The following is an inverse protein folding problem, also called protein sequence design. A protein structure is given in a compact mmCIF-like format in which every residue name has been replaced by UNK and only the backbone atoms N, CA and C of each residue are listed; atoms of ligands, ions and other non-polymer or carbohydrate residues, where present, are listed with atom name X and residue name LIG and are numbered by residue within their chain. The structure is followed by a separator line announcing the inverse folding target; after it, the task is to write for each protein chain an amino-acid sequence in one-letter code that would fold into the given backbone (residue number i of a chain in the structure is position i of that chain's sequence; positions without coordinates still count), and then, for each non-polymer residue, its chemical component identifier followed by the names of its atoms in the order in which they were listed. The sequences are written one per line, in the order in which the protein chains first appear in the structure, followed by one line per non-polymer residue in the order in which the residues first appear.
data_IF_470265611417
#
_entry.id   IF_470265611417
#
_cell.length_a   1.000
_cell.length_b   1.000
_cell.length_c   1.000
_cell.angle_alpha   90.00
_cell.angle_beta   90.00
_cell.angle_gamma   90.00
#
_symmetry.space_group_name_H-M   'P 1'
#
loop_
_entity.id
_entity.type
_entity.pdbx_description
1 polymer ?
#
# COMPACT_ATOMS: atom_id res chain seq x y z
N UNK A 1 21.89 -13.48 18.26
CA UNK A 1 20.80 -12.52 17.34
C UNK A 1 20.43 -13.26 16.28
N UNK A 2 19.34 -12.64 16.20
CA UNK A 2 17.98 -13.60 15.24
C UNK A 2 18.29 -12.68 14.15
N UNK A 3 19.06 -12.89 12.93
CA UNK A 3 19.03 -11.99 11.61
C UNK A 3 17.57 -11.82 11.78
N UNK A 4 16.77 -10.79 12.04
CA UNK A 4 15.71 -10.62 11.40
C UNK A 4 15.58 -10.71 9.67
N UNK A 5 15.28 -11.45 9.13
CA UNK A 5 14.79 -11.98 7.68
C UNK A 5 14.02 -10.66 7.06
N UNK A 6 14.43 -9.48 6.26
CA UNK A 6 13.66 -8.46 6.08
C UNK A 6 13.97 -8.64 4.35
N UNK A 7 12.42 -8.31 4.15
CA UNK A 7 12.53 -8.58 2.31
C UNK A 7 12.30 -6.97 2.14
N UNK A 8 12.92 -6.61 1.21
CA UNK A 8 13.51 -5.13 -0.04
C UNK A 8 12.31 -5.45 -1.28
N UNK A 9 11.48 -4.78 -1.62
CA UNK A 9 10.72 -4.27 -2.70
C UNK A 9 11.72 -2.80 -3.20
N UNK A 10 11.55 -2.08 -4.74
CA UNK A 10 11.89 -1.59 -5.23
C UNK A 10 10.62 -0.44 -6.19
N UNK A 11 10.12 0.38 -5.82
CA UNK A 11 9.02 1.17 -5.93
C UNK A 11 9.60 1.79 -7.16
N UNK A 12 8.74 1.53 -8.48
CA UNK A 12 8.74 2.66 -9.35
C UNK A 12 7.90 3.11 -9.67
N UNK A 13 8.07 4.68 -9.97
CA UNK A 13 7.13 5.08 -10.53
C UNK A 13 6.83 5.95 -9.30
N UNK A 14 6.66 7.76 -8.96
CA UNK A 14 6.29 8.41 -8.16
C UNK A 14 4.65 8.75 -7.59
N UNK A 15 3.83 8.73 -8.79
CA UNK A 15 2.52 8.17 -8.96
C UNK A 15 2.04 7.51 -8.39
N UNK A 16 1.01 7.34 -7.50
CA UNK A 16 0.60 6.56 -6.66
C UNK A 16 -0.65 5.79 -7.09
N UNK A 17 -1.36 6.28 -8.34
CA UNK A 17 -2.10 6.11 -8.86
C UNK A 17 -1.28 4.66 -10.28
N UNK A 18 -0.06 4.63 -10.26
CA UNK A 18 0.80 3.67 -11.39
C UNK A 18 1.76 3.19 -10.59
N UNK A 19 2.22 2.73 -8.78
CA UNK A 19 3.48 2.38 -8.36
C UNK A 19 3.07 0.59 -9.06
N UNK A 20 4.70 0.27 -9.33
CA UNK A 20 4.96 -0.71 -8.80
C UNK A 20 6.08 -1.28 -8.40
N UNK A 21 6.10 -2.58 -7.76
CA UNK A 21 7.06 -2.87 -6.57
C UNK A 21 7.86 -4.05 -7.32
N UNK A 22 9.13 -4.21 -7.45
CA UNK A 22 9.60 -5.54 -7.81
C UNK A 22 10.82 -5.62 -6.69
N UNK A 23 11.10 -7.24 -6.79
CA UNK A 23 12.48 -7.27 -5.86
C UNK A 23 13.04 -7.16 -6.37
N UNK A 24 14.46 -7.81 -5.43
CA UNK A 24 16.02 -7.68 -5.85
C UNK A 24 16.29 -8.42 -6.55
N UNK A 25 16.03 -9.90 -6.92
CA UNK A 25 15.85 -10.75 -7.69
C UNK A 25 15.18 -10.44 -9.07
N UNK A 26 14.82 -9.33 -9.38
CA UNK A 26 13.66 -8.81 -10.77
C UNK A 26 12.14 -9.40 -10.74
N UNK A 27 11.84 -9.58 -9.71
CA UNK A 27 10.53 -10.77 -9.75
C UNK A 27 9.32 -8.71 -9.54
N UNK A 28 8.29 -9.32 -10.10
CA UNK A 28 7.41 -8.32 -9.92
C UNK A 28 6.55 -8.89 -8.94
N UNK A 29 6.19 -8.11 -7.50
CA UNK A 29 5.66 -8.43 -6.54
C UNK A 29 4.29 -7.74 -6.42
N UNK A 30 4.31 -6.45 -6.44
CA UNK A 30 2.96 -5.64 -6.76
C UNK A 30 3.04 -4.76 -8.25
N UNK A 31 1.38 -4.83 -8.46
CA UNK A 31 1.20 -3.60 -9.44
C UNK A 31 -0.19 -2.74 -9.06
N UNK A 32 0.29 -1.37 -9.62
CA UNK A 32 -1.40 -1.20 -9.40
C UNK A 32 -2.04 -0.79 -10.79
N UNK A 33 -3.02 -1.15 -11.07
CA UNK A 33 -3.24 -0.75 -12.68
C UNK A 33 -4.94 -0.69 -12.06
N UNK A 34 -5.24 0.39 -13.11
CA UNK A 34 -6.52 1.61 -13.66
C UNK A 34 -7.13 0.38 -14.42
N UNK A 35 -8.79 0.07 -13.76
CA UNK A 35 -9.48 -1.15 -14.57
C UNK A 35 -10.16 -0.51 -15.30
N UNK A 36 -9.65 0.54 -15.71
CA UNK A 36 -10.65 1.37 -17.08
C UNK A 36 -9.62 2.01 -18.18
N UNK A 37 -9.17 1.14 -19.15
CA UNK A 37 -8.47 1.19 -20.18
C UNK A 37 -9.59 1.38 -21.43
N UNK A 38 -9.80 3.20 -21.16
CA UNK A 38 -10.60 4.04 -22.39
C UNK A 38 -9.89 5.07 -22.61
N UNK A 39 -8.64 5.37 -23.08
CA UNK A 39 -7.91 6.39 -23.41
C UNK A 39 -8.38 7.49 -24.40
N UNK A 40 -10.07 7.37 -24.59
CA UNK A 40 -10.95 8.11 -25.74
C UNK A 40 -12.47 8.68 -24.81
N UNK A 41 -12.33 8.56 -23.37
CA UNK A 41 -13.30 9.17 -22.90
C UNK A 41 -12.62 9.87 -21.45
N UNK A 42 -12.00 10.60 -21.62
CA UNK A 42 -11.71 11.64 -20.63
C UNK A 42 -13.15 12.56 -20.46
N UNK A 43 -13.68 12.70 -19.68
CA UNK A 43 -14.50 13.44 -18.78
C UNK A 43 -15.91 12.91 -17.93
N UNK A 44 -16.23 11.97 -18.00
CA UNK A 44 -17.44 11.26 -17.84
C UNK A 44 -17.97 9.91 -16.52
N UNK A 45 -16.43 9.51 -16.24
CA UNK A 45 -17.23 8.35 -15.25
C UNK A 45 -16.74 8.28 -13.93
N UNK A 46 -17.98 8.66 -13.05
CA UNK A 46 -17.17 9.03 -11.70
C UNK A 46 -16.67 8.18 -10.66
N UNK A 47 -16.62 6.77 -11.44
CA UNK A 47 -16.36 5.69 -10.08
C UNK A 47 -14.79 5.19 -10.51
N UNK A 48 -13.76 5.69 -11.00
CA UNK A 48 -12.51 5.19 -11.29
C UNK A 48 -12.26 4.07 -9.82
N UNK A 49 -11.77 3.19 -10.24
CA UNK A 49 -11.37 1.74 -9.85
C UNK A 49 -10.02 1.45 -9.97
N UNK A 50 -9.23 1.36 -8.98
CA UNK A 50 -7.97 1.12 -9.14
C UNK A 50 -7.45 -0.52 -8.68
N UNK A 51 -6.77 -1.05 -8.95
CA UNK A 51 -6.80 -2.83 -8.86
C UNK A 51 -5.23 -2.64 -8.25
N UNK A 52 -4.98 -2.80 -6.70
CA UNK A 52 -3.33 -3.26 -6.48
C UNK A 52 -3.44 -5.00 -6.78
N UNK A 53 -2.63 -5.48 -7.20
CA UNK A 53 -2.42 -6.85 -7.47
C UNK A 53 -1.28 -7.18 -6.33
N UNK A 54 -1.13 -8.41 -5.69
CA UNK A 54 0.33 -8.97 -5.38
C UNK A 54 0.50 -10.16 -6.44
N UNK A 55 1.54 -10.17 -7.03
CA UNK A 55 2.38 -10.82 -8.24
C UNK A 55 2.66 -11.91 -7.66
N UNK A 56 2.07 -13.33 -8.33
CA UNK A 56 2.33 -14.81 -8.17
C UNK A 56 4.17 -14.83 -8.30
N UNK A 57 4.59 -14.15 -9.09
CA UNK A 57 6.10 -14.65 -9.25
C UNK A 57 6.80 -14.10 -7.95
N UNK A 58 6.49 -13.03 -7.02
CA UNK A 58 7.02 -13.15 -5.60
C UNK A 58 6.25 -13.39 -4.80
N UNK A 59 5.20 -14.02 -4.60
CA UNK A 59 4.35 -14.58 -3.84
C UNK A 59 4.78 -16.31 -3.50
N UNK A 60 4.76 -16.97 -4.48
CA UNK A 60 5.00 -18.26 -4.11
C UNK A 60 6.42 -18.41 -4.04
N UNK A 61 7.17 -17.52 -3.61
CA UNK A 61 8.66 -17.63 -2.84
C UNK A 61 8.62 -17.44 -1.55
N UNK A 62 7.06 -17.20 -0.77
CA UNK A 62 6.70 -16.67 0.21
C UNK A 62 5.69 -17.48 1.05
N UNK A 63 6.00 -18.57 1.72
CA UNK A 63 4.29 -19.62 2.21
C UNK A 63 4.00 -19.18 2.89
N UNK A 64 4.35 -18.11 3.94
CA UNK A 64 3.60 -17.54 5.02
C UNK A 64 2.98 -16.30 4.79
N UNK A 65 3.04 -15.93 3.25
CA UNK A 65 1.70 -14.89 3.25
C UNK A 65 0.64 -14.96 3.06
N UNK A 66 -0.24 -14.42 3.63
CA UNK A 66 -1.64 -14.69 4.20
C UNK A 66 -2.51 -13.61 3.33
N UNK A 67 -3.98 -13.93 3.05
CA UNK A 67 -5.07 -13.27 2.44
C UNK A 67 -5.05 -12.79 0.89
N UNK A 68 -6.03 -11.95 0.63
CA UNK A 68 -5.96 -11.47 -0.96
C UNK A 68 -5.23 -11.05 -1.37
N UNK A 69 -4.82 -11.65 -3.04
CA UNK A 69 -3.79 -10.87 -3.41
C UNK A 69 -4.14 -9.85 -4.26
N UNK A 70 -5.33 -9.41 -4.40
CA UNK A 70 -5.95 -8.24 -4.52
C UNK A 70 -6.47 -7.38 -3.83
N UNK A 71 -6.73 -6.02 -4.11
CA UNK A 71 -7.45 -5.18 -3.31
C UNK A 71 -7.85 -3.60 -4.19
N UNK A 72 -9.35 -3.58 -3.81
CA UNK A 72 -9.33 -2.37 -5.01
C UNK A 72 -9.91 -1.52 -4.28
N UNK A 73 -9.45 -0.50 -5.02
CA UNK A 73 -9.88 1.32 -4.68
C UNK A 73 -10.80 1.25 -5.51
N UNK A 74 -11.99 1.98 -4.85
CA UNK A 74 -13.14 2.48 -5.54
C UNK A 74 -13.32 3.94 -4.90
N UNK A 75 -12.76 4.71 -5.99
CA UNK A 75 -12.53 6.19 -5.65
C UNK A 75 -14.31 6.90 -5.85
N UNK A 76 -14.59 8.10 -4.63
CA UNK A 76 -15.35 8.54 -5.32
C UNK A 76 -15.20 9.94 -6.28
N UNK A 77 -16.37 10.69 -7.00
CA UNK A 77 -16.36 11.70 -7.33
C UNK A 77 -15.19 12.16 -6.92
N UNK A 78 -14.46 13.26 -8.73
CA UNK A 78 -12.90 13.80 -8.33
C UNK A 78 -12.05 13.46 -7.65
N UNK A 79 -12.34 12.06 -7.90
CA UNK A 79 -10.95 11.21 -7.00
C UNK A 79 -10.80 11.27 -5.70
N UNK A 80 -12.07 11.89 -4.86
CA UNK A 80 -11.81 11.87 -3.55
C UNK A 80 -12.05 10.36 -3.01
N UNK A 81 -11.60 10.07 -1.73
CA UNK A 81 -11.92 8.95 -0.92
C UNK A 81 -13.00 8.04 -0.81
N UNK A 82 -12.88 7.05 -1.39
CA UNK A 82 -14.35 5.54 -1.52
C UNK A 82 -14.06 4.78 -0.77
N UNK A 83 -14.10 3.46 -1.06
CA UNK A 83 -13.93 1.89 -0.19
C UNK A 83 -12.81 1.39 -1.31
N UNK A 84 -12.36 0.61 0.12
CA UNK A 84 -11.77 -0.29 -0.24
C UNK A 84 -12.41 -1.93 -0.10
N UNK A 85 -11.94 -2.79 -1.20
CA UNK A 85 -12.62 -4.20 -1.34
C UNK A 85 -11.28 -4.90 -1.37
N UNK A 86 -11.30 -6.29 -0.76
CA UNK A 86 -9.78 -7.27 -0.45
C UNK A 86 -10.28 -8.37 -1.69
N UNK A 87 -9.53 -8.89 -1.96
CA UNK A 87 -10.17 -10.23 -2.77
C UNK A 87 -11.84 -10.35 -3.27
N UNK A 88 -12.38 -11.26 -3.11
CA UNK A 88 -13.83 -11.45 -3.60
C UNK A 88 -14.66 -11.31 -1.93
N UNK A 89 -14.35 -10.27 -0.97
CA UNK A 89 -14.72 -10.09 0.21
C UNK A 89 -15.67 -9.58 -0.45
N UNK A 90 -17.15 -9.75 -0.05
CA UNK A 90 -18.25 -8.24 0.17
C UNK A 90 -18.91 -7.51 1.05
N UNK A 91 -17.66 -6.83 1.76
CA UNK A 91 -17.06 -6.08 3.39
C UNK A 91 -16.27 -5.08 2.21
N UNK A 92 -17.09 -3.90 2.34
CA UNK A 92 -17.12 -2.50 2.00
C UNK A 92 -15.90 -1.86 2.91
N UNK A 93 -14.63 -1.16 3.23
CA UNK A 93 -13.90 -0.76 4.20
C UNK A 93 -13.46 0.38 3.91
N UNK A 94 -14.16 1.74 4.66
CA UNK A 94 -14.39 3.30 3.55
C UNK A 94 -12.63 3.64 4.15
N UNK A 95 -12.13 4.34 2.84
CA UNK A 95 -10.81 4.89 2.83
C UNK A 95 -10.35 5.16 4.40
N UNK A 96 -11.48 6.08 4.66
CA UNK A 96 -10.94 7.02 5.65
C UNK A 96 -10.63 6.30 7.03
N UNK A 97 -11.21 5.36 6.75
CA UNK A 97 -10.31 4.17 8.08
C UNK A 97 -9.05 3.74 8.12
N UNK A 98 -8.24 3.90 6.90
CA UNK A 98 -6.89 3.62 6.66
C UNK A 98 -6.16 5.00 6.94
N UNK A 99 -6.51 6.50 6.84
CA UNK A 99 -6.42 7.90 6.83
C UNK A 99 -6.86 8.02 8.13
N UNK A 100 -7.22 7.23 9.04
CA UNK A 100 -7.21 8.07 10.92
C UNK A 100 -6.01 8.42 11.22
N UNK A 101 -6.33 9.96 11.34
CA UNK A 101 -5.33 10.33 12.29
C UNK A 101 -4.89 10.19 13.91
N UNK A 102 -3.86 9.81 14.09
CA UNK A 102 -3.45 9.67 15.61
C UNK A 102 -4.18 10.42 17.19
N UNK A 103 -4.30 9.30 17.86
CA UNK A 103 -5.31 10.74 18.90
C UNK A 103 -4.16 12.31 19.78
N UNK A 104 -3.10 12.06 19.33
CA UNK A 104 -2.68 13.39 19.39
C UNK A 104 -2.74 14.58 18.51
N UNK A 105 -3.27 16.08 18.82
CA UNK A 105 -2.83 16.83 17.34
C UNK A 105 -1.68 17.04 17.03
N UNK A 106 -1.49 17.16 15.52
CA UNK A 106 -0.76 17.06 14.74
C UNK A 106 -0.26 15.52 14.53
N UNK A 107 -0.54 14.90 15.09
CA UNK A 107 -0.19 13.45 14.96
C UNK A 107 0.83 13.20 13.67
N UNK A 108 1.48 12.73 12.87
CA UNK A 108 1.74 11.72 11.79
C UNK A 108 1.43 10.12 11.35
N UNK A 109 0.92 10.32 12.58
CA UNK A 109 0.40 8.59 12.93
C UNK A 109 -0.92 8.36 11.89
N UNK A 110 -1.26 7.26 10.89
CA UNK A 110 -2.18 6.75 10.45
C UNK A 110 -2.54 5.69 10.94
N UNK A 111 -3.46 5.50 11.09
CA UNK A 111 -4.00 4.11 11.74
C UNK A 111 -5.20 3.66 10.98
N UNK A 112 -4.89 2.19 10.63
CA UNK A 112 -5.62 1.38 9.75
C UNK A 112 -5.46 -0.04 10.98
N UNK A 113 -6.62 -0.85 10.40
CA UNK A 113 -7.47 -2.03 10.90
C UNK A 113 -7.22 -3.22 10.11
N UNK A 114 -6.95 -3.82 10.33
CA UNK A 114 -6.38 -5.04 9.50
C UNK A 114 -7.66 -6.12 9.33
N UNK A 115 -7.81 -6.95 8.42
CA UNK A 115 -8.82 -7.69 8.32
C UNK A 115 -8.78 -9.66 9.62
N UNK A 116 -8.18 -9.41 9.94
CA UNK A 116 -7.89 -9.80 11.46
C UNK A 116 -8.44 -9.27 12.85
N UNK A 117 -8.80 -7.69 12.45
CA UNK A 117 -9.64 -7.14 13.65
C UNK A 117 -8.44 -6.27 14.73
N UNK A 118 -7.33 -6.44 14.04
CA UNK A 118 -6.00 -6.27 15.16
C UNK A 118 -5.74 -4.98 14.31
N UNK A 119 -5.45 -3.53 14.96
CA UNK A 119 -5.01 -2.19 14.78
C UNK A 119 -3.61 -2.29 14.40
N UNK A 120 -2.79 -1.44 13.55
CA UNK A 120 -1.68 -1.24 13.08
C UNK A 120 -1.93 0.84 12.48
N UNK A 121 -0.38 0.73 12.68
CA UNK A 121 -0.28 2.34 11.86
C UNK A 121 0.61 2.71 11.33
N UNK A 122 0.97 3.80 10.21
CA UNK A 122 1.65 3.83 9.72
C UNK A 122 2.36 5.71 10.21
N UNK A 123 3.46 5.73 10.58
CA UNK A 123 4.21 6.86 11.18
C UNK A 123 4.95 7.46 9.66
N UNK A 124 4.14 8.53 9.34
CA UNK A 124 4.45 9.27 8.00
C UNK A 124 5.92 10.37 8.27
N UNK A 125 6.92 10.27 7.59
CA UNK A 125 7.55 11.20 7.67
C UNK A 125 8.06 11.76 6.08
N UNK A 126 8.96 13.49 6.02
CA UNK A 126 9.09 13.91 4.68
C UNK A 126 9.40 12.54 3.32
N UNK A 127 10.23 11.92 3.77
CA UNK A 127 10.98 11.01 3.03
C UNK A 127 11.25 9.53 3.61
N UNK A 128 9.68 9.24 4.52
CA UNK A 128 10.05 7.90 5.25
C UNK A 128 9.02 7.51 5.74
N UNK A 129 8.39 6.56 5.85
CA UNK A 129 7.30 6.44 6.61
C UNK A 129 7.69 4.98 7.02
N UNK A 130 6.91 4.08 8.32
CA UNK A 130 7.15 3.21 9.41
C UNK A 130 5.70 2.52 9.84
N UNK A 131 5.70 1.59 9.02
CA UNK A 131 4.74 0.50 9.52
C UNK A 131 4.43 0.02 10.91
N UNK A 132 3.63 0.19 11.62
CA UNK A 132 4.18 -0.37 13.44
C UNK A 132 3.27 -1.54 14.02
N UNK A 133 3.24 -2.34 14.42
CA UNK A 133 2.60 -3.36 15.28
C UNK A 133 2.88 -2.46 16.84
N UNK A 134 1.81 -2.20 17.49
CA UNK A 134 2.29 -1.47 18.83
C UNK A 134 3.62 -0.90 18.75
N UNK A 135 4.60 -1.38 19.31
CA UNK A 135 6.13 -0.99 19.42
C UNK A 135 7.54 -1.58 18.41
N UNK A 136 6.43 -2.09 17.60
CA UNK A 136 7.60 -3.16 16.45
C UNK A 136 7.23 -2.25 15.39
N UNK A 137 8.39 -2.62 14.36
CA UNK A 137 8.69 -1.93 13.12
C UNK A 137 8.11 -3.29 12.36
N UNK A 138 6.81 -3.55 11.28
CA UNK A 138 6.51 -3.97 10.63
C UNK A 138 7.34 -3.92 8.89
N UNK A 139 7.62 -2.49 8.76
CA UNK A 139 7.95 -2.32 7.30
C UNK A 139 8.29 -0.66 7.63
N UNK A 140 8.94 -0.70 6.41
CA UNK A 140 10.09 1.15 6.16
C UNK A 140 9.49 1.13 4.54
N UNK A 141 8.80 2.20 4.89
CA UNK A 141 9.13 3.01 3.01
C UNK A 141 9.92 3.99 2.88
N UNK A 142 10.96 4.23 2.33
CA UNK A 142 11.73 5.35 2.36
C UNK A 142 12.25 5.26 0.77
N UNK A 143 12.12 6.95 0.29
CA UNK A 143 12.73 7.80 -0.91
C UNK A 143 13.92 7.63 -1.09
N UNK A 144 14.36 7.35 -2.44
CA UNK A 144 15.50 6.57 -2.70
C UNK A 144 16.32 7.84 -3.58
N UNK A 145 17.26 7.68 -2.94
CA UNK A 145 18.62 8.69 -3.65
C UNK A 145 18.05 9.04 -5.39
N UNK A 146 18.00 10.44 -5.73
CA UNK A 146 17.97 10.35 -7.18
C UNK A 146 18.71 9.80 -8.44
N UNK A 147 20.15 9.18 -7.86
CA UNK A 147 21.25 8.41 -8.52
C UNK A 147 20.27 6.81 -9.14
N UNK A 148 19.30 6.27 -8.08
CA UNK A 148 18.79 4.92 -8.59
C UNK A 148 17.10 5.48 -9.45
N UNK A 149 17.32 3.98 -10.11
CA UNK A 149 16.61 4.27 -10.93
C UNK A 149 14.92 3.56 -10.56
N UNK A 150 14.88 3.16 -9.70
CA UNK A 150 13.28 3.26 -8.49
C UNK A 150 13.41 4.37 -7.85
N UNK A 151 12.11 5.15 -7.20
CA UNK A 151 11.63 6.05 -6.45
C UNK A 151 12.34 5.58 -5.06
N UNK A 152 11.55 4.47 -4.92
CA UNK A 152 11.45 4.35 -2.90
C UNK A 152 11.46 2.72 -3.23
N UNK A 153 11.85 2.68 -1.82
CA UNK A 153 12.30 0.67 -0.84
C UNK A 153 11.36 0.75 -0.11
N UNK A 154 10.26 -0.48 -0.18
CA UNK A 154 9.86 -0.89 0.65
C UNK A 154 10.80 -2.30 1.08
N UNK A 155 11.13 -1.78 2.79
CA UNK A 155 11.51 -3.02 3.93
C UNK A 155 10.60 -3.86 4.60
N UNK A 156 10.03 -4.58 4.39
CA UNK A 156 9.51 -6.12 4.98
C UNK A 156 10.37 -6.61 6.17
N UNK A 157 9.89 -7.02 7.54
CA UNK A 157 10.16 -7.68 8.36
C UNK A 157 9.30 -8.97 7.74
N UNK A 158 10.13 -10.29 8.17
CA UNK A 158 9.34 -11.42 8.31
C UNK A 158 8.21 -11.62 9.02
N UNK A 159 7.51 -11.38 10.17
CA UNK A 159 6.27 -11.08 10.57
C UNK A 159 5.68 -10.27 10.29
N UNK A 160 5.56 -9.66 9.12
CA UNK A 160 5.18 -8.59 8.71
C UNK A 160 4.51 -9.35 7.18
N UNK A 161 5.10 -10.46 6.40
CA UNK A 161 3.96 -10.90 5.34
C UNK A 161 2.77 -11.57 5.53
N UNK A 162 2.16 -12.33 6.53
CA UNK A 162 0.71 -12.49 6.47
C UNK A 162 0.41 -11.44 6.28
N UNK A 163 0.46 -10.37 6.59
CA UNK A 163 -0.44 -8.94 6.84
C UNK A 163 0.27 -7.97 5.43
N UNK A 164 0.92 -8.53 4.25
CA UNK A 164 1.88 -7.56 3.09
C UNK A 164 1.01 -6.81 2.49
N UNK A 165 -0.56 -7.51 1.69
CA UNK A 165 -1.40 -6.72 1.29
C UNK A 165 -2.07 -5.48 1.84
N UNK A 166 -2.35 -5.56 2.75
CA UNK A 166 -3.07 -4.90 3.97
C UNK A 166 -2.10 -4.06 4.05
N UNK A 167 -0.88 -4.08 4.05
CA UNK A 167 0.53 -3.16 4.73
C UNK A 167 0.35 -2.14 3.25
N UNK A 168 1.21 -3.27 1.93
CA UNK A 168 1.04 -2.43 0.52
C UNK A 168 -0.07 -1.37 0.36
N UNK A 169 -1.67 -1.47 1.17
CA UNK A 169 -2.45 -0.76 0.59
C UNK A 169 -2.27 0.19 1.28
N UNK A 170 -2.34 0.04 2.47
CA UNK A 170 -2.27 1.05 3.30
C UNK A 170 -1.06 2.06 3.08
N UNK A 171 -0.27 1.17 2.92
CA UNK A 171 0.82 2.40 2.16
C UNK A 171 0.46 3.42 1.22
N UNK A 172 -0.30 2.82 0.10
CA UNK A 172 -0.80 3.07 -1.33
C UNK A 172 -1.61 4.68 -0.92
N UNK A 173 -2.31 4.38 -0.39
CA UNK A 173 -3.55 4.88 0.20
C UNK A 173 -2.89 6.22 0.58
N UNK A 174 -1.91 6.51 1.82
CA UNK A 174 -1.61 6.89 2.69
C UNK A 174 -0.55 8.01 1.56
N UNK A 175 -0.14 7.52 0.44
CA UNK A 175 0.80 8.50 -0.86
C UNK A 175 -0.20 9.11 -1.73
N UNK A 176 -1.35 8.39 -1.95
CA UNK A 176 -2.72 9.25 -2.76
C UNK A 176 -3.35 9.78 -2.02
N UNK A 177 -3.77 9.95 -0.74
CA UNK A 177 -4.03 10.92 -0.06
C UNK A 177 -3.23 12.59 0.37
N UNK A 178 -1.50 11.69 0.28
CA UNK A 178 -0.67 12.99 0.36
C UNK A 178 -0.83 13.49 -1.17
N UNK A 179 -1.15 13.06 -2.29
CA UNK A 179 -0.83 13.14 -3.86
C UNK A 179 -2.30 13.92 -4.18
N UNK A 180 -3.35 13.50 -3.47
CA UNK A 180 -4.67 14.40 -4.15
C UNK A 180 -5.46 14.75 -3.09
N UNK A 181 -4.25 15.63 -1.80
CA UNK A 181 -5.11 16.37 -1.21
C UNK A 181 -6.17 15.81 0.09
N UNK A 182 -6.19 15.20 0.24
CA UNK A 182 -7.11 13.92 1.49
C UNK A 182 -6.97 14.33 2.78
#
# INVERSE_FOLDING_TARGET
MSSSNTYTLLQYGDDPLRHHFIDTENRPAFSMLTTKSSLNQVAQDPNLVLRLTRETAWSSQHPSIMGPDNSFFYLGPESTAGYIIYGNNASNIPMNFFLRPGKREQSLSRYFRAQSGKDYKWRIGSHRMECFDGRTVLATWEVSSPEHEYYARLHIKQNALPLITEIVTALILNRMALALGW
#
